data_IF_941260208154
#
_entry.id   IF_941260208154
#
_cell.length_a   1.000
_cell.length_b   1.000
_cell.length_c   1.000
_cell.angle_alpha   90.00
_cell.angle_beta   90.00
_cell.angle_gamma   90.00
#
_symmetry.space_group_name_H-M   'P 1'
#
loop_
_entity.id
_entity.type
_entity.pdbx_description
1 polymer ?
#
# COMPACT_ATOMS: atom_id res chain seq x y z
N UNK A 1 1.16 0.59 11.98
CA UNK A 1 0.47 -0.59 12.06
C UNK A 1 -1.16 -0.81 12.08
N UNK A 2 -1.40 -0.50 13.67
CA UNK A 2 -2.87 -0.71 13.83
C UNK A 2 -3.53 0.25 12.98
N UNK A 3 -3.55 1.14 12.53
CA UNK A 3 -4.26 2.55 11.44
C UNK A 3 -3.77 1.60 9.74
N UNK A 4 -3.05 1.25 9.97
CA UNK A 4 -3.03 0.38 8.63
C UNK A 4 -3.82 -0.91 8.20
N UNK A 5 -3.65 -1.62 9.23
CA UNK A 5 -4.72 -2.90 9.52
C UNK A 5 -5.85 -2.76 10.07
N UNK A 6 -6.30 -1.56 9.93
CA UNK A 6 -7.43 -0.62 9.68
C UNK A 6 -8.08 -0.50 8.54
N UNK A 7 -7.17 -0.25 7.64
CA UNK A 7 -7.32 0.35 6.28
C UNK A 7 -7.88 -0.24 5.58
N UNK A 8 -6.42 -2.04 5.94
CA UNK A 8 -6.98 -2.90 5.05
C UNK A 8 -8.16 -3.89 5.28
N UNK A 9 -8.24 -3.80 6.60
CA UNK A 9 -9.64 -4.55 6.90
C UNK A 9 -11.42 -3.66 6.29
N UNK A 10 -11.05 -2.34 6.53
CA UNK A 10 -12.26 -1.32 5.87
C UNK A 10 -12.28 -1.94 4.32
N UNK A 11 -11.06 -1.90 3.97
CA UNK A 11 -11.34 -2.17 1.77
C UNK A 11 -11.81 -3.67 1.73
N UNK A 12 -11.52 -4.53 2.45
CA UNK A 12 -11.73 -5.59 2.41
C UNK A 12 -13.17 -6.32 2.78
N UNK A 13 -14.00 -5.18 3.64
CA UNK A 13 -15.31 -4.91 4.30
C UNK A 13 -16.37 -4.47 3.28
N UNK A 14 -15.72 -3.43 2.23
CA UNK A 14 -16.06 -2.65 1.35
C UNK A 14 -16.57 -3.69 -0.16
N UNK A 15 -15.25 -4.01 -0.33
CA UNK A 15 -15.33 -5.10 -1.35
C UNK A 15 -16.58 -6.38 -1.34
N UNK A 16 -16.05 -6.76 0.00
CA UNK A 16 -17.23 -7.70 0.55
C UNK A 16 -19.04 -7.29 0.45
N UNK A 17 -18.89 -6.25 0.52
CA UNK A 17 -20.40 -5.51 1.23
C UNK A 17 -20.63 -5.07 -0.41
N UNK A 18 -19.93 -4.61 -1.22
CA UNK A 18 -20.14 -4.42 -2.84
C UNK A 18 -20.64 -5.79 -3.66
N UNK A 19 -19.63 -6.49 -3.21
CA UNK A 19 -20.41 -8.40 -3.59
C UNK A 19 -21.56 -8.20 -3.69
N UNK A 20 -21.75 -8.86 -2.63
CA UNK A 20 -22.85 -8.76 -1.74
C UNK A 20 -24.65 -8.18 -2.35
N UNK A 21 -24.21 -6.99 -2.02
CA UNK A 21 -25.12 -5.65 -2.82
C UNK A 21 -25.52 -6.06 -4.48
N UNK A 22 -24.35 -6.07 -5.27
CA UNK A 22 -24.33 -6.29 -6.55
C UNK A 22 -25.38 -7.81 -6.84
N UNK A 23 -24.57 -8.65 -5.98
CA UNK A 23 -25.54 -10.25 -5.81
C UNK A 23 -27.17 -10.10 -5.58
N UNK A 24 -27.71 -9.15 -4.85
CA UNK A 24 -28.63 -8.16 -4.20
C UNK A 24 -29.74 -7.34 -4.97
N UNK A 25 -29.09 -6.90 -6.64
CA UNK A 25 -30.10 -5.98 -7.01
C UNK A 25 -29.96 -4.97 -6.88
N UNK A 26 -29.37 -4.25 -5.11
CA UNK A 26 -30.04 -3.24 -4.60
C UNK A 26 -28.56 -2.10 -5.45
N UNK A 27 -28.59 -1.64 -6.57
CA UNK A 27 -27.37 -0.78 -6.99
C UNK A 27 -27.38 0.56 -6.41
N UNK A 28 -28.29 1.27 -5.65
CA UNK A 28 -28.41 2.30 -5.23
C UNK A 28 -27.62 2.52 -3.72
N UNK A 29 -27.93 1.48 -3.07
CA UNK A 29 -26.76 1.05 -1.76
C UNK A 29 -25.65 1.05 -2.30
N UNK A 30 -25.34 0.11 -3.13
CA UNK A 30 -23.65 -0.15 -3.54
C UNK A 30 -23.05 0.85 -4.02
N UNK A 31 -23.82 1.90 -4.74
CA UNK A 31 -23.39 3.35 -5.39
C UNK A 31 -23.38 4.46 -4.25
N UNK A 32 -23.99 4.14 -2.96
CA UNK A 32 -23.66 5.16 -1.77
C UNK A 32 -22.12 4.54 -0.97
N UNK A 33 -22.11 3.25 -0.96
CA UNK A 33 -21.65 2.14 -0.03
C UNK A 33 -19.70 2.68 -1.04
N UNK A 34 -19.72 2.94 -2.52
CA UNK A 34 -18.79 3.40 -3.40
C UNK A 34 -18.12 4.80 -2.90
N UNK A 35 -19.27 6.02 -3.11
CA UNK A 35 -18.70 7.73 -2.28
C UNK A 35 -18.36 7.86 -1.22
N UNK A 36 -18.88 6.79 -0.14
CA UNK A 36 -18.01 6.39 1.17
C UNK A 36 -17.19 6.41 1.12
N UNK A 37 -16.59 5.09 0.53
CA UNK A 37 -15.14 4.18 0.75
C UNK A 37 -14.16 5.49 -0.52
N UNK A 38 -15.42 5.82 -1.20
CA UNK A 38 -14.01 7.32 -1.74
C UNK A 38 -13.27 8.48 -1.11
N UNK A 39 -14.47 8.45 -0.35
CA UNK A 39 -14.66 9.79 0.63
C UNK A 39 -13.72 9.25 1.83
N UNK A 40 -13.79 8.02 2.25
CA UNK A 40 -12.55 7.47 3.43
C UNK A 40 -11.26 7.39 2.99
N UNK A 41 -11.14 6.61 1.70
CA UNK A 41 -9.82 7.24 0.93
C UNK A 41 -9.12 7.91 0.76
N UNK A 42 -9.55 8.84 0.44
CA UNK A 42 -9.53 10.30 0.30
C UNK A 42 -9.03 10.94 1.60
N UNK A 43 -9.75 10.95 2.48
CA UNK A 43 -9.34 11.17 3.83
C UNK A 43 -7.86 10.33 4.57
N UNK A 44 -7.63 9.43 4.04
CA UNK A 44 -6.65 8.51 4.79
C UNK A 44 -5.41 8.56 3.36
N UNK A 45 -5.26 9.31 2.43
CA UNK A 45 -4.27 9.25 1.54
C UNK A 45 -3.03 10.27 1.99
N UNK A 46 -2.87 11.32 3.06
CA UNK A 46 -2.03 11.80 3.67
C UNK A 46 -1.24 10.83 4.37
N UNK A 47 -1.79 10.39 5.28
CA UNK A 47 -1.55 9.43 6.38
C UNK A 47 -1.36 7.90 5.91
N UNK A 48 -1.31 7.46 4.42
CA UNK A 48 -0.71 6.96 3.52
C UNK A 48 0.65 6.75 2.84
N UNK A 49 1.02 8.34 2.97
CA UNK A 49 2.11 8.92 1.92
C UNK A 49 3.57 8.97 2.77
N UNK A 50 2.97 9.33 4.24
CA UNK A 50 4.14 8.85 5.30
C UNK A 50 4.60 7.57 5.26
N UNK A 51 4.06 6.74 4.66
CA UNK A 51 3.79 5.16 5.52
C UNK A 51 4.23 3.74 4.08
N UNK A 52 3.62 4.74 2.80
CA UNK A 52 3.66 3.78 1.72
C UNK A 52 5.39 3.70 1.65
N UNK A 53 5.67 2.48 1.26
CA UNK A 53 7.21 2.20 0.54
C UNK A 53 7.35 2.78 -1.02
N UNK A 54 7.97 4.19 -1.29
CA UNK A 54 8.17 4.57 -2.27
C UNK A 54 9.10 3.80 -2.80
N UNK A 55 9.16 3.80 -4.16
CA UNK A 55 10.11 2.88 -4.83
C UNK A 55 11.44 3.69 -4.68
N UNK A 56 11.73 4.52 -4.25
CA UNK A 56 12.93 4.66 -3.75
C UNK A 56 13.59 4.21 -1.96
N UNK A 57 12.78 3.87 -1.35
CA UNK A 57 12.92 3.12 -0.03
C UNK A 57 12.79 1.44 -0.88
N UNK A 58 11.98 1.06 -1.61
CA UNK A 58 12.32 -0.20 -1.84
C UNK A 58 13.64 -0.37 -2.46
N UNK A 59 14.09 0.28 -3.30
CA UNK A 59 15.54 0.20 -4.06
C UNK A 59 16.60 0.35 -2.89
N UNK A 60 16.20 1.35 -1.85
CA UNK A 60 17.35 1.31 -0.80
C UNK A 60 17.27 0.33 0.17
N UNK A 61 15.79 -0.37 0.50
CA UNK A 61 16.09 -1.61 1.32
C UNK A 61 16.42 -2.77 0.46
N UNK A 62 16.03 -3.01 -0.84
CA UNK A 62 16.78 -4.63 -1.26
C UNK A 62 18.06 -3.81 -2.19
N UNK A 63 18.23 -3.33 -2.58
CA UNK A 63 19.81 -2.84 -3.38
C UNK A 63 20.83 -2.53 -2.66
N UNK A 64 20.42 -1.84 -1.50
CA UNK A 64 21.79 -1.54 -0.48
C UNK A 64 22.70 -2.77 -0.31
N UNK A 65 21.32 -3.74 0.62
CA UNK A 65 22.11 -5.09 1.31
C UNK A 65 22.75 -5.84 0.60
N UNK A 66 22.20 -6.03 -0.86
CA UNK A 66 22.72 -6.67 -2.13
C UNK A 66 24.14 -5.82 -2.52
N UNK A 67 24.57 -5.04 -2.71
CA UNK A 67 25.36 -4.05 -3.15
C UNK A 67 26.46 -4.65 -2.35
N UNK A 68 26.37 -4.15 -0.71
CA UNK A 68 26.97 -4.38 0.01
C UNK A 68 27.92 -5.65 0.24
N UNK A 69 26.58 -6.70 -0.09
CA UNK A 69 27.02 -8.25 0.19
C UNK A 69 28.12 -8.30 -0.87
N UNK A 70 27.38 -8.02 -2.87
CA UNK A 70 28.44 -8.12 -3.86
C UNK A 70 29.69 -7.70 -3.53
N UNK A 71 29.63 -6.19 -3.14
CA UNK A 71 31.29 -5.18 -2.68
C UNK A 71 32.27 -6.41 -1.74
N UNK A 72 31.24 -6.98 -0.65
CA UNK A 72 32.37 -7.61 0.51
C UNK A 72 32.61 -8.98 -0.47
N UNK A 73 32.23 -9.62 -1.43
CA UNK A 73 32.11 -11.15 -1.27
C UNK A 73 32.91 -10.64 -2.53
N UNK A 74 33.03 -9.99 -3.24
CA UNK A 74 33.97 -9.44 -4.85
C UNK A 74 35.15 -8.63 -4.48
N UNK A 75 35.52 -8.36 -2.65
CA UNK A 75 36.74 -7.35 -2.58
C UNK A 75 37.27 -6.78 -3.68
N UNK A 76 36.45 -6.23 -4.63
CA UNK A 76 36.34 -4.93 -5.30
C UNK A 76 36.68 -3.64 -4.19
N UNK A 77 37.64 -3.18 -4.52
CA UNK A 77 38.09 -1.72 -3.99
C UNK A 77 37.88 -0.89 -5.42
N UNK A 78 36.49 -1.05 -5.87
CA UNK A 78 36.19 0.25 -6.22
C UNK A 78 36.63 1.81 -5.79
N UNK A 79 37.71 2.47 -5.96
CA UNK A 79 38.12 3.74 -5.64
C UNK A 79 37.33 4.51 -6.23
N UNK A 80 36.10 4.97 -5.42
CA UNK A 80 35.54 6.43 -6.03
C UNK A 80 35.22 6.88 -4.35
N UNK A 81 35.73 8.06 -4.15
CA UNK A 81 35.25 8.78 -3.35
C UNK A 81 33.90 9.54 -3.72
#
# INVERSE_FOLDING_TARGET
MLIFTIVVLFFVYVITSYVKLKKQGCRKEAVVLLFFSLFITCYFIPVIEDWMPTSESLNTYLYKPISLYVRNALHVQLGVD
#
